data_IF_500821817291
#
_entry.id   IF_500821817291
#
_cell.length_a   1.000
_cell.length_b   1.000
_cell.length_c   1.000
_cell.angle_alpha   90.00
_cell.angle_beta   90.00
_cell.angle_gamma   90.00
#
_symmetry.space_group_name_H-M   'P 1'
#
loop_
_entity.id
_entity.type
_entity.pdbx_description
1 polymer ?
#
# COMPACT_ATOMS: atom_id res chain seq x y z
N UNK A 1 -0.67 -6.62 -8.13
CA UNK A 1 0.39 -5.58 -8.12
C UNK A 1 1.20 -5.05 -6.83
N UNK A 2 1.41 -6.60 -6.34
CA UNK A 2 2.83 -5.79 -5.42
C UNK A 2 4.14 -5.83 -6.28
N UNK A 3 4.21 -6.43 -7.29
CA UNK A 3 5.42 -6.60 -8.65
C UNK A 3 5.37 -4.60 -8.98
N UNK A 4 4.07 -4.68 -9.57
CA UNK A 4 4.21 -3.03 -10.62
C UNK A 4 4.29 -1.98 -8.98
N UNK A 5 3.92 -2.27 -7.99
CA UNK A 5 4.56 -1.07 -6.88
C UNK A 5 5.93 -1.48 -6.83
N UNK A 6 6.82 -2.52 -6.76
CA UNK A 6 8.22 -2.42 -7.03
C UNK A 6 8.73 -1.91 -8.17
N UNK A 7 8.24 -2.19 -9.29
CA UNK A 7 9.24 -1.45 -10.27
C UNK A 7 8.41 -0.31 -10.38
N UNK A 8 7.05 0.59 -9.95
CA UNK A 8 7.31 1.59 -9.15
C UNK A 8 8.61 2.74 -8.60
N UNK A 9 8.40 2.02 -7.77
CA UNK A 9 9.67 2.87 -6.96
C UNK A 9 10.85 2.35 -7.37
N UNK A 10 10.98 1.34 -8.08
CA UNK A 10 12.34 1.41 -9.18
C UNK A 10 12.69 2.16 -10.37
N UNK A 11 10.82 2.85 -10.80
CA UNK A 11 11.23 3.88 -12.11
C UNK A 11 11.00 5.49 -11.90
N UNK A 12 10.73 5.90 -10.30
CA UNK A 12 10.28 6.90 -10.15
C UNK A 12 11.52 7.89 -9.34
N UNK A 13 11.73 8.87 -9.95
CA UNK A 13 12.87 9.36 -9.92
C UNK A 13 12.97 10.07 -8.20
N UNK A 14 12.05 10.41 -7.59
CA UNK A 14 12.30 11.19 -6.22
C UNK A 14 11.30 9.94 -5.39
N UNK A 15 11.47 10.93 -4.15
CA UNK A 15 10.76 9.93 -2.70
C UNK A 15 10.19 9.83 -2.46
N UNK A 16 9.15 11.40 -2.82
CA UNK A 16 7.72 11.42 -3.24
C UNK A 16 6.61 10.68 -3.90
N UNK A 17 7.21 10.62 -5.12
CA UNK A 17 6.66 10.07 -6.52
C UNK A 17 6.70 8.43 -6.10
N UNK A 18 8.22 7.89 -5.30
CA UNK A 18 8.02 6.45 -5.03
C UNK A 18 6.95 6.11 -3.82
N UNK A 19 6.81 6.94 -2.99
CA UNK A 19 5.72 7.01 -2.06
C UNK A 19 4.71 6.76 -2.33
N UNK A 20 4.04 7.36 -2.83
CA UNK A 20 3.28 7.86 -4.23
C UNK A 20 2.51 6.48 -4.80
N UNK A 21 3.31 5.82 -5.24
CA UNK A 21 3.39 4.70 -6.17
C UNK A 21 3.41 3.58 -5.41
N UNK A 22 4.00 3.62 -4.24
CA UNK A 22 3.71 2.42 -3.70
C UNK A 22 2.89 2.19 -2.95
N UNK A 23 2.20 3.63 -1.98
CA UNK A 23 1.16 3.69 -0.99
C UNK A 23 -0.31 3.10 -2.39
N UNK A 24 -0.43 3.99 -3.47
CA UNK A 24 -1.72 2.98 -4.68
C UNK A 24 -1.73 1.67 -4.63
N UNK A 25 -0.15 1.29 -4.59
CA UNK A 25 0.10 -0.36 -5.28
C UNK A 25 -0.41 -1.40 -3.46
N UNK A 26 -0.15 -0.96 -3.05
CA UNK A 26 -0.37 -1.71 -1.46
C UNK A 26 -1.94 -1.66 -1.15
N UNK A 27 -2.24 -0.57 -1.29
CA UNK A 27 -3.71 -1.39 -0.97
C UNK A 27 -4.58 -1.70 -1.71
N UNK A 28 -3.95 -1.78 -3.17
CA UNK A 28 -4.71 -2.11 -4.18
C UNK A 28 -4.04 -3.69 -4.00
N UNK A 29 -3.06 -3.89 -4.03
CA UNK A 29 -2.85 -5.50 -3.79
C UNK A 29 -3.55 -5.83 -2.24
N UNK A 30 -3.95 -5.29 -1.33
CA UNK A 30 -4.15 -5.78 0.22
C UNK A 30 -6.04 -6.15 -0.38
N UNK A 31 -6.49 -5.21 -0.89
CA UNK A 31 -7.85 -5.22 -1.11
C UNK A 31 -8.23 -6.98 -2.59
N UNK A 32 -7.40 -6.73 -3.59
CA UNK A 32 -7.69 -8.13 -4.36
C UNK A 32 -7.05 -9.41 -3.45
N UNK A 33 -6.27 -9.27 -2.80
CA UNK A 33 -6.04 -10.25 -1.75
C UNK A 33 -7.18 -11.04 -0.32
N UNK A 34 -7.85 -9.88 -0.21
CA UNK A 34 -8.90 -10.02 1.11
C UNK A 34 -10.39 -10.20 -0.16
N UNK A 35 -10.15 -9.84 -0.94
CA UNK A 35 -11.46 -10.61 -2.27
C UNK A 35 -11.36 -11.86 -2.72
N UNK A 36 -9.81 -12.18 -3.00
CA UNK A 36 -9.40 -13.40 -3.52
C UNK A 36 -9.89 -14.93 -1.99
N UNK A 37 -9.32 -14.20 -0.88
CA UNK A 37 -9.74 -14.99 0.14
C UNK A 37 -10.95 -15.10 0.39
N UNK A 38 -11.94 -14.25 0.48
CA UNK A 38 -13.53 -13.95 0.35
C UNK A 38 -13.93 -15.04 -0.61
N UNK A 39 -13.59 -15.15 -1.61
CA UNK A 39 -13.82 -15.93 -2.94
C UNK A 39 -13.58 -17.46 -2.62
N UNK A 40 -12.69 -17.65 -2.18
CA UNK A 40 -11.52 -19.40 -1.48
C UNK A 40 -12.97 -19.77 -0.45
N UNK A 41 -12.90 -18.93 0.55
CA UNK A 41 -13.86 -19.23 1.71
C UNK A 41 -15.43 -19.44 1.05
N UNK A 42 -16.11 -18.82 0.35
CA UNK A 42 -17.22 -19.37 0.03
C UNK A 42 -17.59 -20.72 -0.98
N UNK A 43 -16.25 -21.38 -1.03
CA UNK A 43 -16.39 -22.52 -1.74
C UNK A 43 -16.39 -24.12 -0.52
N UNK A 44 -15.92 -23.65 0.41
CA UNK A 44 -15.91 -24.68 1.90
C UNK A 44 -16.67 -24.11 2.82
N UNK A 45 -17.63 -23.90 3.50
CA UNK A 45 -18.55 -24.02 3.68
C UNK A 45 -18.68 -24.73 5.48
N UNK A 46 -17.14 -24.76 6.17
CA UNK A 46 -16.71 -24.92 7.50
C UNK A 46 -16.50 -24.17 8.46
N UNK A 47 -17.02 -24.29 9.95
CA UNK A 47 -17.11 -23.19 10.71
C UNK A 47 -15.57 -22.86 11.16
N UNK A 48 -14.50 -23.63 10.96
CA UNK A 48 -13.12 -23.47 11.35
C UNK A 48 -12.48 -22.57 10.64
N UNK A 49 -13.30 -22.51 8.81
CA UNK A 49 -12.58 -21.47 7.83
C UNK A 49 -13.40 -20.25 8.34
N UNK A 50 -14.55 -20.03 9.13
CA UNK A 50 -14.67 -18.86 8.98
C UNK A 50 -14.22 -17.93 10.29
N UNK A 51 -13.43 -18.42 10.66
CA UNK A 51 -13.15 -18.16 12.08
C UNK A 51 -11.58 -17.47 11.51
N UNK A 52 -11.16 -18.95 10.42
CA UNK A 52 -9.56 -18.17 10.48
C UNK A 52 -9.77 -17.06 8.94
N UNK A 53 -10.77 -16.61 8.31
CA UNK A 53 -11.36 -16.18 7.08
C UNK A 53 -11.52 -14.36 8.50
N UNK A 54 -12.15 -14.42 9.41
CA UNK A 54 -12.25 -13.24 9.97
C UNK A 54 -10.81 -13.03 10.79
N UNK A 55 -10.01 -13.84 11.09
CA UNK A 55 -8.80 -13.48 11.38
C UNK A 55 -8.35 -12.69 10.37
N UNK A 56 -7.81 -13.11 9.38
CA UNK A 56 -7.10 -12.69 7.95
C UNK A 56 -8.13 -11.34 7.81
N UNK A 57 -9.36 -10.92 8.08
CA UNK A 57 -9.98 -9.82 7.77
C UNK A 57 -9.31 -8.96 8.67
N UNK A 58 -9.09 -9.26 9.92
CA UNK A 58 -8.76 -8.51 10.96
C UNK A 58 -7.42 -7.49 10.89
N UNK A 59 -6.43 -8.62 10.00
CA UNK A 59 -5.11 -8.08 9.67
C UNK A 59 -5.54 -7.28 8.84
N UNK A 60 -6.16 -7.74 7.88
CA UNK A 60 -6.37 -6.89 6.71
C UNK A 60 -6.36 -5.62 7.24
N UNK A 61 -7.37 -5.37 7.87
CA UNK A 61 -7.97 -3.63 8.38
C UNK A 61 -6.68 -3.50 9.57
N UNK A 62 -6.28 -3.96 10.24
CA UNK A 62 -4.98 -3.62 11.16
C UNK A 62 -3.98 -3.39 9.82
N UNK A 63 -3.80 -3.64 8.76
CA UNK A 63 -2.48 -3.42 7.95
C UNK A 63 -3.15 -2.14 7.07
N UNK A 64 -4.23 -2.24 6.64
CA UNK A 64 -4.75 -1.16 6.26
C UNK A 64 -4.65 0.59 6.86
N UNK A 65 -5.11 0.16 8.14
CA UNK A 65 -4.60 1.88 8.88
C UNK A 65 -3.17 2.06 8.64
N UNK A 66 -2.67 0.54 9.13
CA UNK A 66 -0.95 0.74 9.34
C UNK A 66 -0.38 1.41 8.14
N UNK A 67 -0.64 1.06 7.04
CA UNK A 67 -0.30 1.86 5.73
C UNK A 67 -0.25 3.39 5.41
N UNK A 68 -1.46 3.77 5.69
CA UNK A 68 -1.51 5.31 5.44
C UNK A 68 -0.31 5.65 6.94
N UNK A 69 -0.86 6.11 7.92
CA UNK A 69 0.07 5.81 9.20
C UNK A 69 1.48 5.67 8.85
N UNK A 70 1.85 4.59 8.34
CA UNK A 70 3.04 5.03 8.16
C UNK A 70 3.87 5.25 7.07
N UNK A 71 2.87 5.91 5.97
CA UNK A 71 3.08 6.80 4.74
C UNK A 71 3.38 8.16 5.36
N UNK A 72 2.41 8.47 6.42
CA UNK A 72 2.44 10.04 7.18
C UNK A 72 3.55 9.87 7.89
N UNK A 73 4.33 8.93 8.16
CA UNK A 73 5.37 9.34 8.85
C UNK A 73 6.41 9.35 8.49
N UNK A 74 6.75 8.84 7.27
CA UNK A 74 7.71 8.70 6.50
C UNK A 74 7.84 9.90 5.50
N UNK A 75 6.66 10.66 5.20
CA UNK A 75 6.50 11.65 4.97
C UNK A 75 6.82 12.71 5.65
N UNK A 76 6.41 13.04 6.60
CA UNK A 76 6.72 14.37 7.94
C UNK A 76 8.34 14.06 8.30
N UNK A 77 8.69 13.02 8.30
CA UNK A 77 10.33 12.47 8.83
C UNK A 77 10.93 12.81 7.33
N UNK A 78 10.45 12.49 6.21
CA UNK A 78 10.95 13.35 5.06
C UNK A 78 11.28 14.69 4.64
N UNK A 79 10.17 15.30 5.35
CA UNK A 79 10.00 16.85 4.78
C UNK A 79 10.83 17.50 6.43
N UNK A 80 11.00 16.90 7.25
CA UNK A 80 12.00 17.48 8.56
C UNK A 80 13.45 17.51 8.04
N UNK A 81 14.04 16.36 7.53
CA UNK A 81 15.20 16.26 6.76
C UNK A 81 15.75 17.13 5.36
N UNK A 82 14.49 17.67 4.90
CA UNK A 82 14.33 18.81 3.91
C UNK A 82 14.64 17.92 2.51
N UNK A 83 14.33 16.81 2.44
CA UNK A 83 14.09 16.06 1.01
C UNK A 83 12.59 16.74 0.34
N UNK A 84 13.95 18.10 -0.66
CA UNK A 84 13.08 18.56 -1.33
C UNK A 84 12.18 17.57 -2.65
N UNK A 85 10.77 17.93 -2.88
CA UNK A 85 9.87 17.44 -3.82
C UNK A 85 10.92 17.66 -4.82
N UNK A 86 10.98 16.41 -5.96
CA UNK A 86 11.07 16.83 -7.34
C UNK A 86 10.26 17.61 -7.65
N UNK A 87 10.77 18.96 -8.25
CA UNK A 87 9.68 19.83 -9.18
C UNK A 87 10.11 19.68 -10.58
N UNK A 88 9.83 19.29 -11.51
CA UNK A 88 10.30 19.40 -12.63
C UNK A 88 10.57 20.90 -13.03
N UNK A 89 11.04 21.51 -13.01
CA UNK A 89 11.59 22.72 -13.94
C UNK A 89 11.26 22.84 -15.08
N UNK A 90 10.25 24.17 -14.97
CA UNK A 90 9.85 24.63 -15.61
C UNK A 90 11.27 25.73 -15.86
N UNK A 91 11.71 25.67 -17.18
CA UNK A 91 12.68 26.33 -18.07
C UNK A 91 11.42 27.11 -18.40
N UNK A 92 11.57 28.38 -17.52
CA UNK A 92 11.72 29.80 -17.86
C UNK A 92 11.77 30.91 -16.83
N UNK A 93 12.70 31.14 -16.47
CA UNK A 93 13.66 32.57 -15.78
C UNK A 93 14.81 32.42 -16.55
#
# INVERSE_FOLDING_TARGET
FFAVGVLGVLRFPDFYTRLHAAGKCDSLAAVLVVAGVALYNLTDYSFANLLVSIKIMAIAVFVFIASPTATHAITKAALVIGVEPWSRKDRDQ
#
